data_IF_601716691504
#
_entry.id   IF_601716691504
#
_cell.length_a   1.000
_cell.length_b   1.000
_cell.length_c   1.000
_cell.angle_alpha   90.00
_cell.angle_beta   90.00
_cell.angle_gamma   90.00
#
_symmetry.space_group_name_H-M   'P 1'
#
loop_
_entity.id
_entity.type
_entity.pdbx_description
1 polymer ?
#
# COMPACT_ATOMS: atom_id res chain seq x y z
N UNK A 1 23.17 14.02 -5.12
CA UNK A 1 21.85 13.24 -4.24
C UNK A 1 20.98 13.51 -5.01
N UNK A 2 20.07 12.65 -5.39
CA UNK A 2 18.56 13.36 -5.93
C UNK A 2 17.75 13.06 -4.67
N UNK A 3 17.58 14.26 -3.77
CA UNK A 3 16.57 14.19 -2.45
C UNK A 3 14.83 14.23 -3.44
N UNK A 4 14.39 12.86 -2.65
CA UNK A 4 13.15 12.72 -3.48
C UNK A 4 11.96 13.70 -3.02
N UNK A 5 11.31 14.63 -3.19
CA UNK A 5 10.90 15.66 -2.80
C UNK A 5 9.96 15.33 -1.84
N UNK A 6 9.11 14.53 -2.28
CA UNK A 6 7.72 14.03 -1.82
C UNK A 6 7.94 12.52 -0.48
N UNK A 7 8.90 12.07 -0.72
CA UNK A 7 9.22 11.70 0.90
C UNK A 7 9.76 12.26 2.23
N UNK A 8 10.55 13.41 1.44
CA UNK A 8 10.77 14.55 2.22
C UNK A 8 9.41 15.39 2.92
N UNK A 9 8.62 15.82 2.02
CA UNK A 9 7.02 16.02 2.74
C UNK A 9 6.26 15.55 3.90
N UNK A 10 6.15 14.22 3.64
CA UNK A 10 5.80 13.37 4.68
C UNK A 10 6.46 12.44 6.15
N UNK A 11 8.12 12.87 5.94
CA UNK A 11 8.58 12.13 6.91
C UNK A 11 9.59 12.82 7.52
N UNK A 12 9.56 13.93 7.87
CA UNK A 12 10.64 15.05 8.20
C UNK A 12 10.00 15.64 9.52
N UNK A 13 8.57 15.99 9.53
CA UNK A 13 8.11 16.99 10.31
C UNK A 13 6.80 16.46 11.45
N UNK A 14 6.36 14.52 11.62
CA UNK A 14 5.54 14.57 11.92
C UNK A 14 6.01 13.66 12.97
N UNK A 15 7.35 13.33 13.51
CA UNK A 15 7.90 12.90 15.14
C UNK A 15 7.86 13.72 15.97
N UNK A 16 7.94 14.97 15.70
CA UNK A 16 8.22 15.88 16.61
C UNK A 16 7.15 17.30 17.18
N UNK A 17 6.08 16.85 16.28
CA UNK A 17 5.13 18.34 16.18
C UNK A 17 4.12 17.58 16.81
N UNK A 18 3.59 17.77 18.01
CA UNK A 18 1.85 18.46 18.88
C UNK A 18 1.65 19.55 18.62
N UNK A 19 0.70 19.76 18.40
CA UNK A 19 -0.17 21.27 18.77
C UNK A 19 -0.03 22.04 17.00
N UNK A 20 0.89 21.38 16.44
CA UNK A 20 1.76 22.68 15.44
C UNK A 20 0.19 22.52 13.55
N UNK A 21 0.37 23.55 13.04
CA UNK A 21 -0.21 23.52 11.98
C UNK A 21 0.46 23.64 10.25
N UNK A 22 0.66 22.39 9.73
CA UNK A 22 0.95 21.83 8.63
C UNK A 22 0.41 22.33 7.39
N UNK A 23 0.70 23.11 6.33
CA UNK A 23 0.23 23.39 4.76
C UNK A 23 0.69 22.64 4.17
N UNK A 24 1.00 22.07 2.88
CA UNK A 24 1.60 22.08 1.72
C UNK A 24 1.04 22.69 0.65
N UNK A 25 1.57 23.36 -0.70
CA UNK A 25 0.97 23.82 -1.21
C UNK A 25 1.70 23.20 -2.99
N UNK A 26 0.94 23.16 -3.59
CA UNK A 26 1.57 22.36 -4.80
C UNK A 26 1.11 23.44 -6.18
N UNK A 27 1.90 23.93 -7.15
CA UNK A 27 1.35 24.44 -8.58
C UNK A 27 1.90 23.47 -9.24
N UNK A 28 1.17 22.67 -10.29
CA UNK A 28 1.70 22.22 -11.27
C UNK A 28 1.34 23.15 -12.73
N UNK A 29 2.75 22.99 -13.31
CA UNK A 29 2.74 23.59 -14.88
C UNK A 29 1.53 23.01 -15.77
N UNK A 30 1.31 23.27 -16.85
CA UNK A 30 0.77 22.47 -17.90
C UNK A 30 2.10 20.79 -18.91
N UNK A 31 3.15 21.37 -18.48
CA UNK A 31 4.79 20.64 -18.32
C UNK A 31 4.59 19.61 -17.72
N UNK A 32 3.91 19.70 -16.48
CA UNK A 32 3.89 18.89 -15.57
C UNK A 32 4.96 18.97 -14.69
N UNK A 33 5.83 20.25 -14.89
CA UNK A 33 6.68 20.87 -13.63
C UNK A 33 6.23 21.42 -12.90
N UNK A 34 6.77 21.99 -11.50
CA UNK A 34 6.01 23.18 -10.60
C UNK A 34 6.92 23.59 -9.45
N UNK A 35 6.09 24.02 -8.51
CA UNK A 35 6.75 24.74 -7.14
C UNK A 35 5.92 23.70 -6.27
N UNK A 36 6.57 23.41 -5.34
CA UNK A 36 6.03 22.71 -3.66
C UNK A 36 7.07 23.35 -2.75
N UNK A 37 5.75 23.88 -2.06
CA UNK A 37 6.00 24.79 -1.01
C UNK A 37 5.28 23.92 0.54
N UNK A 38 6.04 23.73 1.61
CA UNK A 38 5.53 23.32 2.81
C UNK A 38 5.61 24.30 3.68
N UNK A 39 4.57 24.65 4.45
CA UNK A 39 4.99 25.80 5.57
C UNK A 39 4.12 24.90 6.91
N UNK A 40 4.87 25.20 7.68
CA UNK A 40 5.20 25.00 9.12
C UNK A 40 4.78 25.66 10.26
N UNK A 41 4.20 25.60 11.32
CA UNK A 41 3.41 26.57 11.89
C UNK A 41 3.36 26.18 13.28
N UNK A 42 3.98 26.69 14.81
CA UNK A 42 5.00 26.69 15.58
C UNK A 42 4.50 27.38 16.77
N UNK A 43 3.75 27.12 17.76
CA UNK A 43 3.27 28.01 18.95
C UNK A 43 5.39 28.19 19.35
N UNK A 44 5.46 29.38 20.09
CA UNK A 44 6.53 29.50 21.40
C UNK A 44 6.92 28.59 21.95
N UNK A 45 5.85 28.17 22.61
CA UNK A 45 5.74 27.23 23.35
C UNK A 45 6.26 25.32 22.84
N UNK A 46 5.74 25.30 21.78
CA UNK A 46 5.97 23.58 21.23
C UNK A 46 7.77 24.26 20.59
N UNK A 47 8.00 25.29 20.09
CA UNK A 47 9.27 25.39 19.64
C UNK A 47 10.27 24.90 20.98
N UNK A 48 10.43 25.36 22.21
CA UNK A 48 10.61 25.25 23.33
C UNK A 48 11.19 23.86 23.94
N UNK A 49 9.72 23.28 23.37
CA UNK A 49 9.83 21.45 24.09
C UNK A 49 10.84 21.31 22.74
N UNK A 50 10.22 21.37 21.52
CA UNK A 50 11.15 20.43 20.62
C UNK A 50 13.03 20.60 21.04
N UNK A 51 13.15 22.67 21.45
CA UNK A 51 14.91 22.41 21.96
C UNK A 51 15.02 22.15 22.64
N UNK A 52 14.31 21.62 23.84
CA UNK A 52 14.80 21.05 25.15
C UNK A 52 14.54 18.94 24.97
N UNK A 53 13.70 18.86 24.25
CA UNK A 53 14.22 17.41 23.58
C UNK A 53 15.32 17.11 22.87
N UNK A 54 15.54 17.81 21.70
CA UNK A 54 17.01 17.62 21.17
C UNK A 54 18.09 18.15 21.77
N UNK A 55 18.50 19.13 22.77
CA UNK A 55 19.64 19.61 23.20
C UNK A 55 19.42 18.19 24.74
N UNK A 56 18.63 17.51 24.94
CA UNK A 56 18.44 16.54 25.93
C UNK A 56 19.33 15.05 24.86
N UNK A 57 19.20 14.78 23.64
CA UNK A 57 19.72 13.82 22.65
C UNK A 57 21.32 13.93 22.31
N UNK A 58 21.78 15.38 22.07
CA UNK A 58 22.83 15.38 21.93
C UNK A 58 23.97 15.96 22.27
N UNK A 59 23.95 16.59 23.72
CA UNK A 59 25.16 16.99 24.99
C UNK A 59 25.35 17.69 24.02
N UNK A 60 25.21 18.72 24.71
CA UNK A 60 26.12 20.09 24.70
C UNK A 60 26.63 21.10 23.54
N UNK A 61 25.58 21.31 22.44
CA UNK A 61 25.42 22.31 21.81
C UNK A 61 23.88 22.92 21.65
N UNK A 62 23.87 24.01 22.28
CA UNK A 62 22.17 24.42 22.26
C UNK A 62 21.28 25.00 20.94
N UNK A 63 21.10 24.33 19.90
CA UNK A 63 20.58 24.44 18.92
C UNK A 63 19.57 24.76 18.80
N UNK A 64 18.66 26.22 18.67
CA UNK A 64 17.18 26.82 18.31
C UNK A 64 16.67 26.16 17.41
N UNK A 65 15.36 26.38 17.57
CA UNK A 65 14.32 25.85 16.69
C UNK A 65 14.38 26.48 14.99
N UNK A 66 14.49 27.63 15.24
CA UNK A 66 15.06 28.22 14.30
C UNK A 66 16.20 28.43 13.48
N UNK A 67 17.03 27.76 13.87
CA UNK A 67 18.59 26.99 13.52
C UNK A 67 18.50 25.61 12.59
N UNK A 68 17.36 24.86 13.55
CA UNK A 68 17.00 23.64 12.98
C UNK A 68 16.37 23.75 11.71
N UNK A 69 15.44 24.66 11.54
CA UNK A 69 14.35 24.96 10.26
C UNK A 69 15.53 25.67 9.44
N UNK A 70 16.02 26.22 9.68
CA UNK A 70 17.28 26.62 8.52
C UNK A 70 18.18 25.51 7.98
N UNK A 71 18.71 24.78 8.60
CA UNK A 71 19.41 23.50 8.18
C UNK A 71 18.72 22.71 7.44
N UNK A 72 17.13 22.34 7.65
CA UNK A 72 16.12 21.92 6.61
C UNK A 72 15.65 22.65 5.36
N UNK A 73 16.65 23.93 5.16
CA UNK A 73 15.85 24.62 4.61
C UNK A 73 14.66 25.56 4.40
N UNK A 74 14.52 25.69 5.69
CA UNK A 74 12.89 26.72 5.91
C UNK A 74 13.74 28.02 6.43
N UNK A 75 12.87 29.12 5.81
CA UNK A 75 12.69 30.43 5.92
C UNK A 75 11.73 31.11 7.01
N UNK A 76 11.76 31.86 7.87
CA UNK A 76 10.86 32.05 8.74
C UNK A 76 10.32 33.04 8.15
N UNK A 77 8.79 32.71 7.93
CA UNK A 77 7.64 33.54 7.25
C UNK A 77 6.64 34.33 8.30
N UNK A 78 7.21 34.76 9.26
CA UNK A 78 6.44 36.13 9.88
C UNK A 78 6.10 34.87 11.50
N UNK A 79 4.56 35.51 11.53
CA UNK A 79 3.18 34.95 12.84
C UNK A 79 2.07 34.80 11.93
N UNK A 80 1.16 33.75 12.40
CA UNK A 80 -0.04 33.80 12.25
C UNK A 80 -0.66 33.12 13.29
N UNK A 81 -1.71 33.62 13.52
CA UNK A 81 -2.92 33.29 14.57
C UNK A 81 -4.08 32.06 14.08
N UNK A 82 -3.72 30.79 14.62
CA UNK A 82 -4.59 29.45 14.10
C UNK A 82 -5.20 29.00 15.86
N UNK A 83 -5.93 28.95 15.84
CA UNK A 83 -7.53 28.27 16.63
C UNK A 83 -6.76 29.53 17.77
N UNK A 84 -6.59 30.76 17.69
CA UNK A 84 -6.73 32.11 18.65
C UNK A 84 -5.03 32.09 19.93
N UNK A 85 -4.39 31.05 18.88
CA UNK A 85 -3.33 31.54 19.28
C UNK A 85 -1.92 31.78 18.40
N UNK A 86 -0.69 32.54 18.83
CA UNK A 86 0.25 32.92 17.78
C UNK A 86 0.78 31.99 17.29
N UNK A 87 1.19 31.97 16.24
CA UNK A 87 2.29 31.09 15.48
C UNK A 87 3.45 31.77 14.76
N UNK A 88 4.86 31.02 14.89
CA UNK A 88 5.77 31.68 13.86
C UNK A 88 5.69 30.15 13.12
N UNK A 89 5.51 30.67 11.95
CA UNK A 89 5.64 29.86 10.21
C UNK A 89 7.05 30.10 9.95
N UNK A 90 6.91 29.30 9.57
CA UNK A 90 8.57 28.85 8.58
C UNK A 90 7.89 28.21 7.14
N UNK A 91 8.65 28.34 5.87
CA UNK A 91 8.35 28.12 4.30
C UNK A 91 9.04 27.42 3.98
N UNK A 92 9.18 26.28 3.34
CA UNK A 92 10.34 25.75 2.77
C UNK A 92 9.49 25.96 1.14
N UNK A 93 10.01 26.18 -0.13
CA UNK A 93 9.69 26.39 -1.63
C UNK A 93 10.60 25.83 -1.94
N UNK A 94 10.34 25.15 -3.07
CA UNK A 94 11.49 24.27 -3.80
C UNK A 94 10.63 24.08 -5.52
N UNK A 95 11.54 24.43 -6.67
CA UNK A 95 11.39 23.92 -8.10
C UNK A 95 10.98 22.44 -8.17
N UNK A 96 10.38 21.94 -8.71
CA UNK A 96 10.00 20.80 -9.02
C UNK A 96 10.03 20.26 -10.66
N UNK A 97 11.14 19.57 -10.95
CA UNK A 97 10.65 19.05 -12.65
C UNK A 97 9.86 18.11 -12.87
N UNK A 98 9.50 17.96 -14.10
CA UNK A 98 8.38 16.81 -14.46
C UNK A 98 8.26 15.18 -13.60
N UNK A 99 9.50 15.14 -14.13
CA UNK A 99 10.12 14.09 -13.34
C UNK A 99 9.73 14.01 -11.57
N UNK A 100 10.42 14.84 -11.14
CA UNK A 100 10.12 14.65 -9.87
C UNK A 100 8.55 14.89 -9.29
N UNK A 101 7.57 15.87 -10.00
CA UNK A 101 6.20 15.70 -9.66
C UNK A 101 5.78 14.52 -9.75
N UNK A 102 6.15 13.37 -11.11
CA UNK A 102 5.97 12.29 -11.31
C UNK A 102 6.07 11.24 -10.19
N UNK A 103 7.25 11.16 -9.80
CA UNK A 103 7.38 10.47 -8.88
C UNK A 103 6.51 10.64 -7.69
N UNK A 104 6.08 11.79 -7.34
CA UNK A 104 5.76 12.07 -5.68
C UNK A 104 4.19 11.58 -6.08
N UNK A 105 3.66 11.47 -7.27
CA UNK A 105 2.23 11.42 -7.22
C UNK A 105 1.61 9.44 -8.09
N UNK A 106 1.60 8.80 -7.29
CA UNK A 106 0.85 7.66 -8.16
C UNK A 106 0.39 7.57 -8.89
N UNK A 107 -0.12 8.63 -9.57
CA UNK A 107 -0.43 8.68 -11.26
C UNK A 107 -0.54 10.59 -11.38
N UNK A 108 0.01 10.56 -12.20
CA UNK A 108 -0.04 12.35 -12.62
C UNK A 108 -0.15 12.55 -14.06
N UNK A 109 -0.76 13.13 -14.55
CA UNK A 109 -0.95 13.36 -16.36
C UNK A 109 -1.64 14.64 -16.26
N UNK A 110 -1.40 15.24 -17.75
CA UNK A 110 -2.74 16.67 -17.56
C UNK A 110 -3.80 16.66 -17.67
N UNK A 111 -4.77 15.10 -17.65
CA UNK A 111 -6.19 15.12 -17.30
C UNK A 111 -6.32 14.41 -16.17
N UNK A 112 -5.92 13.55 -15.34
CA UNK A 112 -5.37 13.54 -13.53
C UNK A 112 -4.65 13.49 -13.00
N UNK A 113 -4.73 13.25 -11.81
CA UNK A 113 -3.24 13.38 -10.39
C UNK A 113 -4.02 12.44 -9.27
N UNK A 114 -3.51 11.47 -8.65
CA UNK A 114 -3.50 10.80 -7.56
C UNK A 114 -2.24 10.48 -6.78
N UNK A 115 -2.55 11.32 -5.32
CA UNK A 115 -1.59 11.04 -4.52
C UNK A 115 -2.33 10.29 -3.42
N UNK A 116 -1.26 8.97 -3.16
CA UNK A 116 -1.57 8.05 -1.47
C UNK A 116 -1.32 8.41 -0.46
N UNK A 117 -2.05 8.41 0.05
CA UNK A 117 -2.42 9.26 1.10
C UNK A 117 -2.20 8.37 2.65
N UNK A 118 -2.46 6.88 2.37
CA UNK A 118 -2.47 5.83 3.34
C UNK A 118 -1.41 5.52 4.15
N UNK A 119 -1.30 5.44 4.76
CA UNK A 119 0.43 4.85 5.93
C UNK A 119 0.71 3.69 5.72
N UNK A 120 1.84 3.39 5.07
CA UNK A 120 2.39 1.80 4.69
C UNK A 120 2.45 1.49 6.57
N UNK A 121 2.36 0.50 6.36
CA UNK A 121 2.13 -0.27 7.55
C UNK A 121 3.41 -1.13 7.09
N UNK A 122 4.84 -0.44 7.21
CA UNK A 122 6.15 -0.95 7.39
C UNK A 122 6.52 -1.99 8.33
N UNK A 123 5.80 -3.24 7.96
CA UNK A 123 6.54 -4.62 8.66
C UNK A 123 7.97 -4.84 8.00
N UNK A 124 8.96 -3.76 7.59
CA UNK A 124 10.40 -4.30 7.46
C UNK A 124 11.24 -3.79 8.59
N UNK A 125 12.28 -5.01 8.75
CA UNK A 125 12.71 -5.08 10.33
C UNK A 125 14.34 -4.19 9.70
N UNK A 126 13.80 -2.96 9.34
CA UNK A 126 14.62 -2.16 9.32
C UNK A 126 14.70 -1.24 10.44
N UNK A 127 15.63 -0.85 12.03
CA UNK A 127 15.53 -0.21 12.95
C UNK A 127 15.77 0.96 12.71
N UNK A 128 15.48 1.70 11.98
CA UNK A 128 15.70 3.09 11.50
C UNK A 128 14.58 3.93 10.82
N UNK A 129 13.60 2.97 10.48
CA UNK A 129 11.94 3.56 9.48
C UNK A 129 11.03 3.59 10.85
N UNK A 130 10.80 3.97 12.34
CA UNK A 130 9.60 3.79 12.55
C UNK A 130 9.10 5.42 12.55
N UNK A 131 8.75 5.93 11.36
CA UNK A 131 8.34 6.64 11.68
C UNK A 131 6.66 6.54 11.55
N UNK A 132 6.67 6.50 12.82
CA UNK A 132 5.02 6.37 13.24
C UNK A 132 3.96 7.60 13.06
N UNK A 133 3.28 8.07 12.04
CA UNK A 133 3.17 9.16 11.99
C UNK A 133 1.57 9.59 12.46
N UNK A 134 1.65 9.52 13.87
CA UNK A 134 1.14 10.07 14.71
C UNK A 134 0.00 11.55 14.62
N UNK A 135 -0.89 11.38 13.68
CA UNK A 135 -1.28 12.46 13.04
C UNK A 135 -2.17 13.46 13.92
N UNK A 136 -2.50 12.69 15.03
CA UNK A 136 -3.42 12.80 16.72
C UNK A 136 -2.78 14.14 17.13
N UNK A 137 -1.87 14.51 16.66
CA UNK A 137 -0.91 15.56 17.64
C UNK A 137 -1.16 16.95 16.45
N UNK A 138 -1.62 17.11 15.17
CA UNK A 138 -1.53 18.46 14.53
C UNK A 138 -3.27 18.63 14.31
N UNK A 139 -2.48 20.47 15.09
CA UNK A 139 -4.38 20.97 14.87
C UNK A 139 -5.16 20.77 13.17
N UNK A 140 -4.04 21.24 12.29
CA UNK A 140 -4.71 21.41 10.55
C UNK A 140 -3.43 20.67 9.93
N UNK A 141 -3.74 19.80 8.84
CA UNK A 141 -2.98 19.60 7.89
C UNK A 141 -4.10 19.53 6.27
N UNK A 142 -3.77 20.53 5.48
CA UNK A 142 -4.23 20.75 4.40
C UNK A 142 -2.87 20.47 3.36
N UNK A 143 -3.07 20.15 2.38
CA UNK A 143 -2.09 20.12 1.00
C UNK A 143 -3.30 20.62 -0.50
N UNK A 144 -3.11 21.47 -0.40
CA UNK A 144 -3.83 22.89 -1.56
C UNK A 144 -2.56 22.27 -2.95
N UNK A 145 -3.55 22.12 -4.14
CA UNK A 145 -2.96 21.90 -5.66
C UNK A 145 -3.75 22.36 -6.18
N UNK A 146 -3.03 23.12 -7.58
CA UNK A 146 -3.78 23.67 -8.20
C UNK A 146 -3.39 23.12 -9.39
N UNK A 147 -3.86 22.65 -10.20
CA UNK A 147 -3.73 21.52 -11.41
C UNK A 147 -3.71 22.25 -12.62
N UNK A 148 -3.11 22.02 -13.73
CA UNK A 148 -2.39 22.23 -15.21
C UNK A 148 -4.24 22.08 -15.96
N UNK A 149 -4.99 21.64 -15.43
CA UNK A 149 -6.30 21.06 -15.66
C UNK A 149 -7.25 21.48 -15.06
N UNK A 150 -8.53 22.00 -15.54
CA UNK A 150 -10.13 22.43 -15.03
C UNK A 150 -10.64 20.88 -14.27
N UNK A 151 -10.49 21.30 -12.99
CA UNK A 151 -11.04 19.80 -12.44
C UNK A 151 -12.73 19.51 -12.41
N UNK A 152 -12.85 18.47 -12.85
CA UNK A 152 -14.35 18.38 -13.28
C UNK A 152 -15.09 17.50 -11.72
N UNK A 153 -13.51 16.62 -11.32
CA UNK A 153 -13.92 15.22 -10.02
C UNK A 153 -13.09 15.23 -9.18
N UNK A 154 -13.43 15.67 -7.82
CA UNK A 154 -12.05 15.16 -6.52
C UNK A 154 -12.84 15.03 -5.57
N UNK A 155 -12.05 14.55 -4.64
CA UNK A 155 -12.59 14.12 -3.56
C UNK A 155 -11.99 14.78 -2.22
N UNK A 156 -11.54 16.17 -2.86
CA UNK A 156 -11.21 17.38 -2.13
C UNK A 156 -11.72 18.60 -1.92
N UNK A 157 -11.65 19.42 -1.76
CA UNK A 157 -12.60 20.84 -1.85
C UNK A 157 -11.93 21.66 -2.84
N UNK A 158 -13.08 21.92 -4.36
CA UNK A 158 -12.54 22.62 -5.56
C UNK A 158 -12.62 24.31 -4.71
N UNK A 159 -11.40 24.86 -5.55
CA UNK A 159 -11.93 26.40 -5.41
C UNK A 159 -12.30 27.26 -6.88
N UNK A 160 -13.00 28.51 -6.20
CA UNK A 160 -13.64 29.14 -7.49
C UNK A 160 -12.73 29.18 -8.71
N UNK A 161 -11.28 29.18 -8.89
CA UNK A 161 -10.68 29.00 -10.10
C UNK A 161 -10.70 28.06 -10.91
N UNK A 162 -11.37 26.43 -10.35
CA UNK A 162 -12.16 25.59 -11.44
C UNK A 162 -10.39 24.53 -11.00
N UNK A 163 -9.94 24.96 -10.44
CA UNK A 163 -8.36 24.01 -11.05
C UNK A 163 -7.37 23.82 -9.55
N UNK A 164 -7.57 25.02 -8.67
CA UNK A 164 -7.17 24.61 -7.30
C UNK A 164 -8.00 23.62 -5.93
N UNK A 165 -7.42 22.58 -5.67
CA UNK A 165 -8.09 21.90 -4.95
C UNK A 165 -7.42 21.89 -3.67
N UNK A 166 -8.54 21.99 -2.33
CA UNK A 166 -7.64 21.79 -0.87
C UNK A 166 -7.92 20.54 -0.34
N UNK A 167 -7.17 20.01 0.07
CA UNK A 167 -7.51 18.40 0.84
C UNK A 167 -6.89 18.67 2.29
N UNK A 168 -8.05 18.62 3.36
CA UNK A 168 -7.99 18.33 4.73
C UNK A 168 -7.53 17.07 4.97
N UNK A 169 -6.26 16.76 4.81
CA UNK A 169 -5.23 15.36 5.01
C UNK A 169 -6.16 14.50 6.27
N UNK A 170 -6.20 15.60 7.34
CA UNK A 170 -6.61 14.99 8.84
C UNK A 170 -8.11 14.64 8.86
N UNK A 171 -8.81 14.82 7.98
CA UNK A 171 -10.61 14.61 7.72
C UNK A 171 -10.90 13.35 7.01
N UNK A 172 -9.52 13.69 5.59
CA UNK A 172 -10.02 12.50 4.74
C UNK A 172 -9.42 11.08 5.53
N UNK A 173 -8.50 11.46 5.85
CA UNK A 173 -7.87 10.11 6.55
C UNK A 173 -8.62 9.47 7.61
N UNK A 174 -8.80 10.59 8.88
CA UNK A 174 -10.35 9.86 9.65
C UNK A 174 -11.26 9.16 8.89
N UNK A 175 -11.90 9.65 7.68
CA UNK A 175 -12.33 8.94 6.93
C UNK A 175 -12.18 7.72 6.18
N UNK A 176 -11.16 6.93 6.60
CA UNK A 176 -10.39 6.24 5.57
C UNK A 176 -10.07 6.47 4.83
N UNK A 177 -10.31 7.51 3.94
CA UNK A 177 -9.62 7.58 2.64
C UNK A 177 -7.90 7.31 2.43
N UNK A 178 -7.77 6.36 1.30
CA UNK A 178 -6.58 5.84 0.82
C UNK A 178 -5.74 6.82 -0.05
N UNK A 179 -6.79 7.54 -0.86
CA UNK A 179 -5.97 8.39 -2.12
C UNK A 179 -6.76 9.32 -1.84
N UNK A 180 -6.26 10.78 -2.81
CA UNK A 180 -6.79 12.14 -2.69
C UNK A 180 -6.04 12.26 -4.51
N UNK A 181 -7.48 12.75 -5.25
CA UNK A 181 -7.52 12.90 -6.44
C UNK A 181 -8.13 14.11 -7.06
N UNK A 182 -7.96 14.48 -8.17
CA UNK A 182 -8.40 15.46 -8.86
C UNK A 182 -8.28 14.93 -10.49
N UNK A 183 -9.53 14.91 -11.34
CA UNK A 183 -9.55 14.42 -12.78
C UNK A 183 -10.07 15.39 -13.23
N UNK A 184 -9.81 15.55 -14.66
CA UNK A 184 -10.62 16.79 -15.79
C UNK A 184 -11.89 15.46 -16.59
N UNK A 185 -12.76 16.87 -16.97
CA UNK A 185 -13.92 16.07 -17.45
C UNK A 185 -13.47 14.84 -18.23
N UNK A 186 -12.65 15.25 -19.44
CA UNK A 186 -11.44 14.65 -20.16
C UNK A 186 -11.70 12.59 -19.16
N UNK A 187 -11.20 12.76 -18.18
CA UNK A 187 -10.30 11.47 -17.76
C UNK A 187 -11.77 10.98 -16.81
N UNK A 188 -12.85 11.66 -16.48
CA UNK A 188 -14.02 10.93 -15.79
C UNK A 188 -15.26 10.28 -17.04
N UNK A 189 -15.10 11.22 -18.17
CA UNK A 189 -15.40 10.12 -19.78
C UNK A 189 -14.87 8.90 -19.92
N UNK A 190 -13.59 8.75 -19.61
CA UNK A 190 -12.62 7.34 -19.57
C UNK A 190 -12.93 6.84 -18.50
N UNK A 191 -13.81 6.92 -17.76
CA UNK A 191 -13.80 6.09 -15.99
C UNK A 191 -14.67 4.81 -16.94
N UNK A 192 -13.76 3.89 -16.91
CA UNK A 192 -14.03 2.22 -17.56
C UNK A 192 -14.02 1.26 -16.10
N UNK A 193 -14.35 -0.12 -17.07
CA UNK A 193 -13.92 -1.30 -16.01
C UNK A 193 -12.87 -1.11 -14.92
N UNK A 194 -12.72 -1.90 -14.34
CA UNK A 194 -11.39 -2.60 -13.46
C UNK A 194 -11.00 -3.68 -14.61
N UNK A 195 -9.78 -3.65 -14.62
CA UNK A 195 -9.33 -4.64 -15.22
C UNK A 195 -7.84 -5.28 -14.91
N UNK A 196 -7.95 -6.24 -14.35
CA UNK A 196 -7.07 -7.21 -13.23
C UNK A 196 -6.36 -7.68 -14.05
N UNK A 197 -5.01 -8.01 -14.09
CA UNK A 197 -3.61 -8.84 -14.43
C UNK A 197 -3.33 -9.78 -14.14
N UNK A 198 -2.60 -11.00 -14.44
CA UNK A 198 -1.51 -11.38 -13.82
C UNK A 198 -2.29 -12.46 -12.71
N UNK A 199 -3.69 -12.50 -12.56
CA UNK A 199 -4.46 -13.34 -11.95
C UNK A 199 -5.98 -13.40 -11.81
N UNK A 200 -5.85 -14.54 -11.82
CA UNK A 200 -7.89 -15.09 -12.26
C UNK A 200 -8.50 -15.36 -11.24
N UNK A 201 -9.97 -15.08 -11.14
CA UNK A 201 -10.55 -15.39 -9.66
C UNK A 201 -10.96 -16.52 -9.41
N UNK A 202 -10.19 -17.11 -7.66
CA UNK A 202 -10.54 -18.78 -7.69
C UNK A 202 -9.21 -19.41 -8.11
N UNK A 203 -8.61 -18.94 -9.02
CA UNK A 203 -7.37 -19.83 -9.28
C UNK A 203 -6.31 -19.67 -8.20
N UNK A 204 -5.67 -21.30 -8.14
CA UNK A 204 -3.91 -21.40 -7.52
C UNK A 204 -3.22 -21.75 -7.98
N UNK A 205 -2.22 -20.72 -7.77
CA UNK A 205 -0.86 -20.43 -8.40
C UNK A 205 0.33 -21.28 -7.55
N UNK A 206 0.99 -21.85 -8.40
CA UNK A 206 2.39 -22.73 -7.68
C UNK A 206 3.95 -22.09 -7.75
N UNK A 207 3.26 -20.73 -7.36
CA UNK A 207 4.57 -19.82 -7.85
C UNK A 207 4.23 -18.25 -7.34
N UNK A 208 5.04 -17.39 -6.94
CA UNK A 208 4.51 -15.86 -6.81
C UNK A 208 3.73 -15.23 -7.86
N UNK A 209 3.15 -14.54 -8.04
CA UNK A 209 2.17 -13.84 -9.27
C UNK A 209 2.55 -12.64 -8.71
N UNK A 210 2.59 -11.83 -10.29
CA UNK A 210 2.21 -9.82 -9.34
C UNK A 210 0.47 -10.08 -10.44
N UNK A 211 -0.23 -9.16 -9.16
CA UNK A 211 -1.15 -8.59 -9.37
C UNK A 211 -1.17 -7.34 -9.94
N UNK A 212 -1.70 -6.83 -10.93
CA UNK A 212 -1.96 -5.56 -11.63
C UNK A 212 -3.40 -4.91 -11.77
N UNK A 213 -3.84 -3.55 -11.37
CA UNK A 213 -5.08 -3.54 -11.89
C UNK A 213 -5.15 -2.25 -12.25
N UNK A 214 -5.61 -1.66 -13.62
CA UNK A 214 -5.59 -0.67 -14.26
C UNK A 214 -7.01 -0.09 -14.02
N UNK A 215 -7.31 0.95 -14.49
CA UNK A 215 -8.66 1.94 -15.23
C UNK A 215 -8.95 2.70 -15.83
N UNK A 216 -9.73 3.26 -16.83
CA UNK A 216 -9.50 4.34 -17.48
C UNK A 216 -9.49 5.55 -16.52
N UNK A 217 -10.24 5.82 -15.35
CA UNK A 217 -10.32 6.62 -14.45
C UNK A 217 -9.42 6.41 -12.97
N UNK A 218 -9.91 6.56 -12.12
CA UNK A 218 -8.79 6.64 -10.74
C UNK A 218 -9.62 5.65 -9.88
N UNK A 219 -8.29 4.54 -9.24
CA UNK A 219 -8.50 3.62 -8.45
C UNK A 219 -8.12 4.31 -6.73
N UNK A 220 -9.18 4.54 -6.44
CA UNK A 220 -9.52 4.76 -4.88
C UNK A 220 -8.89 4.40 -3.53
N UNK A 221 -9.35 3.36 -3.80
CA UNK A 221 -8.76 2.06 -2.86
C UNK A 221 -8.34 0.60 -3.56
N UNK A 222 -7.24 0.34 -2.76
CA UNK A 222 -6.74 -0.77 -3.54
C UNK A 222 -5.98 -2.10 -2.26
N UNK A 223 -7.04 -3.18 -1.90
CA UNK A 223 -6.19 -3.59 -0.60
C UNK A 223 -6.22 -5.49 -0.90
N UNK A 224 -5.10 -5.57 -0.40
CA UNK A 224 -4.97 -6.98 -0.18
C UNK A 224 -4.94 -7.72 1.01
N UNK A 225 -5.66 -8.25 1.36
CA UNK A 225 -5.75 -9.37 2.73
C UNK A 225 -6.47 -8.14 3.41
N UNK A 226 -7.28 -6.82 3.53
CA UNK A 226 -7.29 -5.64 4.08
C UNK A 226 -6.42 -5.16 4.29
N UNK A 227 -5.37 -4.90 3.96
CA UNK A 227 -4.32 -4.05 3.94
C UNK A 227 -4.06 -2.84 2.12
N UNK A 228 -4.22 -1.81 2.65
CA UNK A 228 -3.83 -0.62 1.55
C UNK A 228 -2.51 -1.22 0.84
N UNK A 229 -3.04 -0.75 -0.29
CA UNK A 229 -1.50 -1.00 -1.29
C UNK A 229 -1.40 0.41 -2.29
N UNK A 230 0.00 0.95 -1.86
CA UNK A 230 0.50 2.12 -2.01
C UNK A 230 0.67 2.35 -3.88
N UNK A 231 0.65 1.21 -4.64
CA UNK A 231 0.82 1.10 -6.02
C UNK A 231 -0.50 0.20 -6.26
N UNK A 232 -0.58 -0.02 -7.53
CA UNK A 232 -2.00 -0.53 -8.14
C UNK A 232 -1.16 -1.80 -8.99
N UNK A 233 -0.40 -2.47 -8.11
CA UNK A 233 0.21 -3.91 -7.91
C UNK A 233 0.16 -4.54 -6.98
N UNK A 234 0.13 -5.69 -6.65
CA UNK A 234 0.59 -6.54 -5.67
C UNK A 234 1.51 -7.96 -5.99
N UNK A 235 2.59 -8.34 -5.49
CA UNK A 235 3.55 -9.07 -5.59
C UNK A 235 3.15 -10.13 -4.63
N UNK A 236 2.70 -11.11 -4.70
CA UNK A 236 2.80 -12.64 -3.58
C UNK A 236 4.07 -12.77 -3.36
N UNK A 237 4.52 -12.89 -1.71
CA UNK A 237 5.83 -13.56 -1.11
C UNK A 237 5.66 -14.76 -0.48
N UNK A 238 4.52 -14.83 -0.21
CA UNK A 238 4.79 -16.32 1.01
C UNK A 238 2.65 -17.45 0.10
N UNK A 239 2.91 -18.43 1.02
CA UNK A 239 1.88 -19.14 0.27
C UNK A 239 0.80 -19.09 1.06
N UNK A 240 -0.57 -18.97 0.55
CA UNK A 240 -1.73 -18.67 1.19
C UNK A 240 -2.61 -18.05 0.39
N UNK A 241 -4.13 -17.67 0.85
CA UNK A 241 -4.79 -17.30 0.24
C UNK A 241 -4.55 -15.58 0.37
N UNK A 242 -5.20 -15.00 -0.78
CA UNK A 242 -5.24 -13.84 -1.13
C UNK A 242 -6.99 -13.12 -1.80
N UNK A 243 -7.15 -12.00 -1.36
CA UNK A 243 -8.19 -11.53 -1.28
C UNK A 243 -7.89 -10.20 -1.97
N UNK A 244 -8.55 -9.76 -3.05
CA UNK A 244 -7.36 -8.53 -3.52
C UNK A 244 -9.10 -7.50 -3.71
N UNK A 245 -9.18 -6.38 -2.95
CA UNK A 245 -10.74 -5.42 -2.97
C UNK A 245 -9.85 -4.21 -3.75
N UNK A 246 -10.92 -3.90 -4.76
CA UNK A 246 -10.71 -2.37 -5.59
C UNK A 246 -11.45 -1.87 -5.64
N UNK A 247 -11.75 -0.25 -5.76
CA UNK A 247 -12.88 0.39 -5.50
C UNK A 247 -12.19 1.51 -6.49
N UNK A 248 -13.16 2.11 -7.54
CA UNK A 248 -12.56 3.35 -8.39
C UNK A 248 -13.55 5.04 -7.92
N UNK A 249 -13.17 5.53 -8.57
CA UNK A 249 -14.06 6.91 -8.45
C UNK A 249 -14.96 6.88 -8.64
N UNK A 250 -15.31 6.42 -9.31
CA UNK A 250 -17.11 6.03 -9.95
C UNK A 250 -17.38 5.48 -9.00
N UNK A 251 -17.36 4.93 -7.91
CA UNK A 251 -17.90 3.91 -6.86
C UNK A 251 -17.73 2.10 -7.20
N UNK A 252 -17.33 1.87 -8.24
CA UNK A 252 -17.30 0.63 -9.08
C UNK A 252 -16.19 -0.22 -8.12
N UNK A 253 -17.10 -1.43 -7.76
CA UNK A 253 -16.01 -2.68 -6.80
C UNK A 253 -15.69 -3.51 -7.45
N UNK A 254 -14.64 -4.06 -6.97
CA UNK A 254 -14.26 -5.17 -7.52
C UNK A 254 -13.42 -6.11 -6.70
N UNK A 255 -13.63 -7.60 -6.50
CA UNK A 255 -13.18 -8.47 -5.78
C UNK A 255 -12.65 -9.53 -6.57
N UNK A 256 -11.39 -10.02 -6.41
CA UNK A 256 -10.60 -11.35 -6.52
C UNK A 256 -9.92 -11.94 -5.78
N UNK A 257 -10.01 -13.58 -5.85
CA UNK A 257 -9.47 -14.36 -4.68
C UNK A 257 -8.97 -15.47 -5.42
N UNK A 258 -7.56 -15.38 -5.12
CA UNK A 258 -6.88 -16.39 -5.38
C UNK A 258 -5.81 -16.73 -4.68
N UNK A 259 -5.13 -17.88 -4.57
CA UNK A 259 -4.14 -18.27 -3.64
C UNK A 259 -2.85 -18.77 -4.43
N UNK A 260 -1.88 -18.77 -4.07
CA UNK A 260 -0.36 -19.37 -3.85
C UNK A 260 -0.13 -20.12 -2.93
N UNK A 261 0.34 -21.86 -3.76
CA UNK A 261 0.70 -22.95 -2.94
C UNK A 261 1.52 -23.68 -3.89
N UNK A 262 3.11 -23.76 -3.05
CA UNK A 262 4.04 -23.89 -3.28
C UNK A 262 4.69 -25.33 -3.02
N UNK A 263 3.87 -25.73 -2.17
CA UNK A 263 4.10 -26.90 -1.27
C UNK A 263 2.80 -28.48 -1.71
N UNK A 264 3.66 -29.23 -1.13
CA UNK A 264 3.11 -30.59 -2.52
C UNK A 264 1.95 -31.27 -1.44
N UNK A 265 1.08 -31.83 -1.73
CA UNK A 265 -0.33 -32.31 -1.20
C UNK A 265 0.70 -33.42 -0.14
N UNK A 266 0.35 -33.61 1.15
CA UNK A 266 0.46 -34.36 2.10
C UNK A 266 -0.18 -35.72 1.99
N UNK A 267 0.41 -37.13 2.72
CA UNK A 267 -0.19 -38.20 2.86
C UNK A 267 0.35 -39.06 4.00
N UNK A 268 -0.31 -39.76 4.99
CA UNK A 268 -0.14 -40.99 5.50
C UNK A 268 1.03 -41.99 4.88
N UNK A 269 1.09 -42.39 3.58
CA UNK A 269 1.71 -43.62 2.65
C UNK A 269 3.23 -42.67 2.41
N UNK A 270 4.30 -43.46 2.94
CA UNK A 270 5.61 -43.27 2.91
C UNK A 270 6.03 -44.46 1.81
N UNK A 271 6.69 -43.31 1.07
CA UNK A 271 7.33 -44.13 -0.46
C UNK A 271 8.40 -45.38 0.01
N UNK A 272 8.30 -46.24 -0.92
CA UNK A 272 8.58 -47.57 -0.68
C UNK A 272 8.70 -48.48 0.04
N UNK A 273 7.69 -48.40 1.19
CA UNK A 273 6.98 -49.01 2.48
C UNK A 273 6.17 -50.40 2.27
N UNK A 274 6.43 -51.53 2.36
CA UNK A 274 5.74 -52.48 2.56
C UNK A 274 5.03 -52.23 4.07
N UNK A 275 3.94 -52.69 3.63
CA UNK A 275 2.78 -52.65 4.78
C UNK A 275 2.08 -53.92 4.92
N UNK A 276 2.41 -54.91 6.69
CA UNK A 276 1.69 -56.17 6.35
C UNK A 276 0.51 -56.36 6.81
N UNK A 277 -0.41 -55.01 6.82
CA UNK A 277 -1.42 -55.07 7.51
C UNK A 277 -2.28 -54.36 5.87
N UNK A 278 -4.05 -54.20 6.28
CA UNK A 278 -4.82 -53.52 5.46
C UNK A 278 -4.57 -51.58 5.33
N UNK A 279 -4.40 -50.69 4.93
CA UNK A 279 -3.74 -50.05 4.46
C UNK A 279 -4.98 -48.52 4.60
N UNK A 280 -5.54 -47.99 5.44
CA UNK A 280 -6.05 -46.68 5.14
C UNK A 280 -5.66 -45.53 4.68
N UNK A 281 -5.57 -44.71 3.47
CA UNK A 281 -4.85 -43.87 2.89
C UNK A 281 -5.32 -43.14 2.77
N UNK A 282 -4.95 -41.85 3.21
CA UNK A 282 -5.17 -40.40 4.37
C UNK A 282 -4.35 -39.35 2.87
N UNK A 283 -4.93 -38.11 2.49
CA UNK A 283 -4.44 -37.36 1.90
C UNK A 283 -5.08 -36.15 2.15
N UNK A 284 -4.27 -34.79 2.59
CA UNK A 284 -4.62 -33.48 2.46
C UNK A 284 -3.31 -32.42 1.89
N UNK A 285 -4.54 -31.35 1.42
CA UNK A 285 -3.62 -29.99 0.87
C UNK A 285 -4.09 -29.05 1.95
N UNK A 286 -3.47 -28.21 2.95
CA UNK A 286 -3.63 -27.12 3.40
C UNK A 286 -4.41 -25.75 2.80
N UNK A 287 -3.61 -25.56 1.74
CA UNK A 287 -3.66 -24.67 1.03
C UNK A 287 -4.32 -24.03 0.09
N UNK A 288 -4.12 -24.83 -1.39
CA UNK A 288 -4.75 -24.87 -2.27
C UNK A 288 -6.42 -25.86 -2.45
N UNK A 289 -5.97 -27.08 -2.02
CA UNK A 289 -6.69 -27.80 -1.54
C UNK A 289 -6.39 -29.21 -2.77
N UNK A 290 -6.95 -30.56 -2.85
CA UNK A 290 -6.91 -31.87 -3.76
C UNK A 290 -7.57 -31.06 -4.83
N UNK A 291 -6.72 -31.23 -6.24
CA UNK A 291 -7.59 -31.37 -7.24
C UNK A 291 -7.67 -32.73 -7.50
N UNK A 292 -7.04 -33.68 -7.31
CA UNK A 292 -7.19 -34.95 -7.77
C UNK A 292 -6.17 -36.13 -7.31
N UNK A 293 -6.63 -37.37 -6.76
CA UNK A 293 -5.78 -38.20 -6.26
C UNK A 293 -6.35 -39.59 -7.16
N UNK A 294 -4.99 -39.96 -7.63
CA UNK A 294 -5.31 -42.09 -8.16
C UNK A 294 -4.49 -42.57 -7.30
N UNK A 295 -5.08 -44.07 -7.52
CA UNK A 295 -4.02 -45.11 -7.19
C UNK A 295 -4.00 -46.01 -8.50
N UNK A 296 -2.68 -46.34 -8.73
CA UNK A 296 -2.29 -47.16 -10.01
C UNK A 296 -4.04 -46.68 -11.03
N UNK A 297 -3.94 -45.46 -11.55
CA UNK A 297 -4.50 -44.73 -12.39
C UNK A 297 -5.69 -44.27 -12.14
N UNK A 298 -6.59 -44.73 -11.06
CA UNK A 298 -8.10 -45.08 -10.96
C UNK A 298 -8.26 -43.76 -9.79
N UNK A 299 -8.91 -43.39 -10.02
CA UNK A 299 -9.65 -42.11 -9.03
C UNK A 299 -10.07 -42.91 -7.55
N UNK A 300 -9.30 -42.31 -6.72
CA UNK A 300 -9.49 -42.48 -5.24
C UNK A 300 -10.29 -41.36 -4.47
N UNK A 301 -10.78 -41.02 -2.84
CA UNK A 301 -11.22 -40.37 -1.85
C UNK A 301 -10.32 -40.39 -0.96
N UNK A 302 -9.60 -39.58 -0.31
CA UNK A 302 -9.50 -39.92 1.12
C UNK A 302 -9.71 -40.11 2.08
N UNK A 303 -8.86 -41.60 2.97
CA UNK A 303 -10.00 -42.34 3.87
C UNK A 303 -10.11 -43.45 2.77
N UNK A 304 -10.02 -44.19 1.60
CA UNK A 304 -9.95 -45.25 0.86
C UNK A 304 -9.33 -46.14 1.74
N UNK A 305 -9.45 -47.35 2.12
CA UNK A 305 -8.76 -48.66 2.93
C UNK A 305 -8.52 -49.51 1.53
N UNK A 306 -7.20 -49.89 1.46
CA UNK A 306 -6.60 -50.66 0.56
C UNK A 306 -5.81 -52.23 1.05
N UNK A 307 -7.24 -53.20 0.84
CA UNK A 307 -7.01 -54.10 1.08
C UNK A 307 -6.04 -55.77 0.99
N UNK A 308 -5.94 -55.99 -0.59
CA UNK A 308 -5.70 -56.51 -1.19
C UNK A 308 -4.20 -56.80 -1.51
N UNK A 309 -3.04 -57.79 -1.69
CA UNK A 309 -2.25 -57.32 -1.70
C UNK A 309 -1.70 -56.85 -3.12
N UNK A 310 0.04 -56.49 -2.94
CA UNK A 310 0.27 -55.83 -4.57
C UNK A 310 1.13 -54.34 -4.39
N UNK A 311 1.77 -53.99 -5.28
CA UNK A 311 2.20 -52.92 -5.49
C UNK A 311 1.65 -51.19 -5.91
N UNK A 312 1.60 -50.50 -5.21
CA UNK A 312 0.57 -49.10 -5.47
C UNK A 312 1.55 -48.09 -5.58
N UNK A 313 1.10 -47.68 -7.04
CA UNK A 313 0.91 -45.75 -6.94
C UNK A 313 0.22 -44.96 -6.29
N UNK A 314 0.51 -44.12 -6.21
CA UNK A 314 -0.65 -43.22 -5.35
C UNK A 314 0.16 -42.11 -5.79
N UNK A 315 -0.94 -41.25 -7.24
CA UNK A 315 -0.59 -39.88 -7.10
C UNK A 315 -1.51 -38.71 -6.88
N UNK A 316 -1.09 -37.61 -6.04
CA UNK A 316 -1.82 -36.44 -5.53
C UNK A 316 -1.42 -35.22 -6.12
N UNK A 317 -2.65 -34.33 -6.30
CA UNK A 317 -2.40 -33.24 -7.46
C UNK A 317 -3.28 -32.32 -6.90
N UNK A 318 -2.74 -31.40 -6.05
CA UNK A 318 -3.46 -29.97 -5.66
C UNK A 318 -4.23 -29.42 -6.91
N UNK A 319 -4.68 -28.14 -6.59
CA UNK A 319 -5.44 -27.42 -7.04
C UNK A 319 -4.11 -26.11 -7.90
N UNK A 320 -3.44 -26.30 -7.00
CA UNK A 320 -1.75 -25.00 -7.46
C UNK A 320 -1.35 -26.13 -9.04
N UNK A 321 -1.54 -27.41 -8.59
CA UNK A 321 -0.63 -28.25 -10.53
C UNK A 321 0.90 -29.31 -9.18
N UNK A 322 0.83 -28.90 -7.96
CA UNK A 322 1.88 -29.58 -7.11
C UNK A 322 1.84 -31.08 -7.24
N UNK A 323 2.52 -31.97 -7.16
CA UNK A 323 2.07 -33.46 -7.66
C UNK A 323 3.13 -34.28 -6.28
N UNK A 324 2.20 -34.93 -5.61
CA UNK A 324 2.94 -35.67 -4.63
C UNK A 324 2.83 -37.16 -4.99
N UNK A 325 3.59 -37.93 -5.81
CA UNK A 325 3.69 -39.31 -5.97
C UNK A 325 4.90 -40.63 -5.00
N UNK A 326 4.06 -41.66 -4.78
CA UNK A 326 4.34 -42.16 -3.90
C UNK A 326 4.01 -43.89 -4.36
N UNK A 327 4.87 -44.60 -4.25
CA UNK A 327 5.20 -46.29 -4.27
C UNK A 327 5.16 -46.71 -2.98
N UNK A 328 4.15 -47.92 -3.60
CA UNK A 328 4.57 -48.51 -1.96
C UNK A 328 3.90 -49.98 -2.04
N UNK A 329 4.07 -51.21 -0.89
CA UNK A 329 3.46 -52.16 -1.44
C UNK A 329 2.69 -52.89 -0.53
N UNK A 330 1.77 -53.63 -0.29
CA UNK A 330 0.91 -54.44 0.40
C UNK A 330 1.03 -55.84 0.73
N UNK A 331 1.76 -56.25 1.74
CA UNK A 331 1.99 -57.99 1.78
C UNK A 331 1.75 -58.24 3.26
N UNK A 332 1.02 -58.89 3.29
CA UNK A 332 0.24 -59.54 4.36
C UNK A 332 0.50 -60.95 4.34
#
# INVERSE_FOLDING_TARGET
MKKRIAVALTTLCITLLTGCGMSAKMEINPDLSGTVSMEVDTTSEEEKQIEQYMNSQQGSTSTTYADMMKEMEFTANGTKVLNGKEHNSYLLSQQATAEDMKSSFLELTHEKAVLNIAQESQTTGDVNANVNTNLSGLDAYDIRVKFPFVVAKTNGILQADGQTVVFDILKLYQSGTERIYAMSQSAVEKEGKIEISGVKDKKAYKKNVKLTVSTGGVITSFKVNGKAQTEDSYTTTKDGAYKAEIETAAGTKQTVIFCVDRKKPTTNVKNNKVYKKNLKITFQDKVSGIKKATLNGKKIKSGKTIKKNGTYTLKIVDKAGNVKKVKFKIQK
#
